data_IF_292369266608
#
_entry.id   IF_292369266608
#
_cell.length_a   1.000
_cell.length_b   1.000
_cell.length_c   1.000
_cell.angle_alpha   90.00
_cell.angle_beta   90.00
_cell.angle_gamma   90.00
#
_symmetry.space_group_name_H-M   'P 1'
#
loop_
_entity.id
_entity.type
_entity.pdbx_description
1 polymer ?
#
# COMPACT_ATOMS: atom_id res chain seq x y z
N UNK A 1 21.07 58.13 60.38
CA UNK A 1 22.79 57.81 59.52
C UNK A 1 21.52 56.86 58.43
N UNK A 2 21.65 56.80 57.30
CA UNK A 2 20.60 56.07 56.75
C UNK A 2 21.13 55.28 55.53
N UNK A 3 20.80 54.21 55.79
CA UNK A 3 21.26 53.01 55.18
C UNK A 3 20.72 53.04 53.43
N UNK A 4 21.62 53.29 52.25
CA UNK A 4 21.69 53.08 51.05
C UNK A 4 21.34 51.77 51.04
N UNK A 5 19.80 51.38 50.60
CA UNK A 5 20.17 50.24 49.39
C UNK A 5 20.37 50.02 48.09
N UNK A 6 21.25 49.75 47.30
CA UNK A 6 21.93 49.18 46.06
C UNK A 6 20.97 48.25 45.19
N UNK A 7 19.94 48.53 44.59
CA UNK A 7 19.61 47.41 43.62
C UNK A 7 20.09 46.87 42.54
N UNK A 8 20.41 46.09 42.28
CA UNK A 8 21.32 45.71 40.80
C UNK A 8 20.51 44.92 40.20
N UNK A 9 19.78 45.55 38.95
CA UNK A 9 18.91 44.85 38.23
C UNK A 9 19.87 44.57 37.43
N UNK A 10 19.90 43.31 37.04
CA UNK A 10 20.43 43.27 35.54
C UNK A 10 19.64 42.32 34.30
N UNK A 11 19.83 42.96 33.53
CA UNK A 11 18.55 42.72 32.60
C UNK A 11 19.52 41.96 31.39
N UNK A 12 19.30 40.59 31.09
CA UNK A 12 20.00 39.87 30.32
C UNK A 12 18.96 39.68 29.52
N UNK A 13 19.25 40.32 28.45
CA UNK A 13 18.52 40.04 27.10
C UNK A 13 19.63 38.83 26.06
N UNK A 14 18.71 37.81 25.92
CA UNK A 14 19.12 36.91 25.28
C UNK A 14 18.77 36.93 23.59
N UNK A 15 19.24 37.30 22.97
CA UNK A 15 18.80 37.36 21.60
C UNK A 15 19.38 36.10 20.70
N UNK A 16 18.76 34.70 20.96
CA UNK A 16 18.88 33.71 19.92
C UNK A 16 18.26 34.43 18.34
N UNK A 17 19.37 34.61 17.67
CA UNK A 17 19.77 34.97 16.31
C UNK A 17 19.07 32.98 15.92
N UNK A 18 17.91 32.61 15.15
CA UNK A 18 18.07 31.70 14.82
C UNK A 18 18.21 31.66 13.45
N UNK A 19 19.49 31.32 13.02
CA UNK A 19 20.21 31.08 11.59
C UNK A 19 19.21 29.92 10.87
N UNK A 20 18.22 30.38 10.31
CA UNK A 20 17.27 29.33 9.24
C UNK A 20 18.64 29.13 8.32
N UNK A 21 18.94 28.07 8.14
CA UNK A 21 19.99 27.40 7.23
C UNK A 21 18.59 27.15 5.94
N UNK A 22 18.77 27.21 4.85
CA UNK A 22 17.12 26.29 4.30
C UNK A 22 18.18 25.57 3.42
N UNK A 23 18.72 24.13 4.47
CA UNK A 23 18.91 23.54 3.24
C UNK A 23 18.10 22.38 2.97
N UNK A 24 17.27 22.93 2.14
CA UNK A 24 16.93 21.72 0.73
C UNK A 24 16.31 22.83 -0.27
N UNK A 25 17.41 22.50 -0.83
CA UNK A 25 16.75 22.77 -2.52
C UNK A 25 15.84 21.96 -2.63
N UNK A 26 14.53 22.09 -2.56
CA UNK A 26 13.39 21.22 -2.90
C UNK A 26 14.15 20.63 -4.82
N UNK A 27 14.47 19.52 -5.09
CA UNK A 27 13.99 19.08 -6.36
C UNK A 27 12.67 19.83 -7.15
N UNK A 28 13.57 20.38 -7.92
CA UNK A 28 12.45 21.18 -8.94
C UNK A 28 11.03 20.51 -9.14
N UNK A 29 9.55 20.87 -8.51
CA UNK A 29 9.26 20.56 -8.42
C UNK A 29 8.04 21.09 -9.68
N UNK A 30 9.05 20.60 -10.71
CA UNK A 30 8.63 21.17 -12.11
C UNK A 30 8.18 19.90 -13.11
N UNK A 31 8.49 18.92 -12.66
CA UNK A 31 8.09 17.49 -13.47
C UNK A 31 7.29 16.91 -13.02
N UNK A 32 5.75 17.22 -13.33
CA UNK A 32 4.62 16.72 -13.04
C UNK A 32 5.15 14.96 -13.31
N UNK A 33 6.12 14.81 -14.23
CA UNK A 33 5.98 13.23 -14.87
C UNK A 33 6.78 12.41 -13.97
N UNK A 34 7.13 12.80 -12.78
CA UNK A 34 8.10 12.24 -11.61
C UNK A 34 7.53 12.04 -10.44
N UNK A 35 5.97 12.32 -10.54
CA UNK A 35 4.86 13.00 -9.13
C UNK A 35 5.14 11.45 -8.37
N UNK A 36 4.38 10.46 -9.70
CA UNK A 36 4.01 9.46 -8.98
C UNK A 36 4.77 8.51 -9.76
N UNK A 37 5.02 7.34 -8.66
CA UNK A 37 5.97 5.85 -9.11
C UNK A 37 5.85 5.22 -7.82
N UNK A 38 6.77 4.29 -8.33
CA UNK A 38 6.71 3.02 -6.92
C UNK A 38 7.86 3.16 -6.16
N UNK A 39 7.94 4.34 -5.66
CA UNK A 39 9.04 5.21 -4.82
C UNK A 39 9.15 4.49 -3.37
N UNK A 40 8.62 3.51 -3.00
CA UNK A 40 8.84 2.24 -2.08
C UNK A 40 9.78 1.35 -2.46
N UNK A 41 10.58 1.19 -2.22
CA UNK A 41 11.90 0.17 -2.99
C UNK A 41 12.08 -0.83 -2.32
N UNK A 42 11.83 -0.85 -0.69
CA UNK A 42 11.58 -1.86 0.31
C UNK A 42 10.36 -2.65 0.11
N UNK A 43 9.92 -2.52 -0.49
CA UNK A 43 8.41 -2.86 -0.80
C UNK A 43 8.87 -4.29 -1.97
N UNK A 44 7.78 -5.35 -2.24
CA UNK A 44 7.59 -5.91 -3.45
C UNK A 44 7.31 -4.43 -4.88
N UNK A 45 5.78 -4.37 -3.87
CA UNK A 45 5.00 -3.12 -4.92
C UNK A 45 4.26 -2.34 -3.95
N UNK A 46 4.63 -0.85 -4.48
CA UNK A 46 3.91 0.24 -3.30
C UNK A 46 4.34 1.43 -4.05
N UNK A 47 2.65 2.29 -4.39
CA UNK A 47 3.45 3.71 -5.24
C UNK A 47 2.73 4.42 -4.39
N UNK A 48 3.85 5.48 -4.79
CA UNK A 48 3.86 6.75 -3.58
C UNK A 48 3.67 7.98 -4.03
N UNK A 49 3.54 9.57 -4.04
CA UNK A 49 3.75 10.63 -4.82
C UNK A 49 5.24 11.11 -3.95
N UNK A 50 5.62 11.82 -4.89
CA UNK A 50 6.91 12.79 -4.60
C UNK A 50 6.63 13.68 -3.65
N UNK A 51 5.47 13.46 -2.40
CA UNK A 51 5.23 14.09 -1.86
C UNK A 51 5.72 13.83 0.03
N UNK A 52 6.00 15.04 0.55
CA UNK A 52 5.96 14.25 2.00
C UNK A 52 5.00 14.39 2.59
N UNK A 53 4.65 13.31 3.44
CA UNK A 53 3.54 12.82 4.45
C UNK A 53 2.37 13.11 3.56
N UNK A 54 1.95 11.82 2.58
CA UNK A 54 0.83 11.87 1.88
C UNK A 54 0.43 10.62 1.52
N UNK A 55 0.03 10.14 0.71
CA UNK A 55 -0.87 9.06 -0.17
C UNK A 55 0.44 8.16 -0.29
N UNK A 56 -0.02 6.96 0.58
CA UNK A 56 1.17 5.46 0.33
C UNK A 56 0.11 4.25 0.34
N UNK A 57 0.00 3.54 -1.00
CA UNK A 57 -0.53 2.22 -1.32
C UNK A 57 0.76 1.29 -1.13
N UNK A 58 0.42 0.26 -0.62
CA UNK A 58 0.76 -1.40 -0.89
C UNK A 58 0.09 -2.43 -1.24
N UNK A 59 1.20 -3.41 -2.09
CA UNK A 59 0.36 -4.72 -2.54
C UNK A 59 1.37 -5.78 -1.32
N UNK A 60 -0.02 -6.39 -0.77
CA UNK A 60 0.92 -7.73 -0.17
C UNK A 60 -0.04 -9.02 -0.46
N UNK A 61 0.42 -10.26 -0.84
CA UNK A 61 0.04 -11.43 -1.08
C UNK A 61 0.15 -12.77 -0.66
N UNK A 62 -0.24 -13.69 -0.11
CA UNK A 62 0.41 -14.54 0.84
C UNK A 62 -0.64 -16.19 0.09
N UNK A 63 0.22 -17.54 0.06
CA UNK A 63 -0.57 -18.65 0.20
C UNK A 63 -1.59 -18.42 1.01
N UNK A 64 -3.03 -19.32 1.01
CA UNK A 64 -3.99 -19.36 1.88
C UNK A 64 -4.34 -20.43 2.33
N UNK A 65 -3.91 -21.97 1.69
CA UNK A 65 -4.50 -23.05 1.86
C UNK A 65 -4.01 -23.76 2.92
N UNK A 66 -3.02 -23.17 4.14
CA UNK A 66 -2.86 -23.62 5.77
C UNK A 66 -2.70 -22.42 6.27
N UNK A 67 -3.09 -22.44 7.42
CA UNK A 67 -3.06 -21.48 8.06
C UNK A 67 -1.43 -21.08 8.71
N UNK A 68 -0.55 -21.70 8.80
CA UNK A 68 0.80 -21.26 9.14
C UNK A 68 1.27 -20.81 8.10
N UNK A 69 0.95 -21.07 6.27
CA UNK A 69 1.50 -20.56 5.37
C UNK A 69 1.22 -18.68 5.33
N UNK A 70 -0.21 -18.13 5.93
CA UNK A 70 -0.35 -17.30 6.35
C UNK A 70 0.31 -16.50 7.83
N UNK A 71 0.88 -17.15 8.30
CA UNK A 71 1.20 -16.27 9.40
C UNK A 71 2.69 -15.69 8.91
N UNK A 72 3.39 -17.07 8.40
CA UNK A 72 4.89 -16.72 8.08
C UNK A 72 5.41 -16.08 6.50
N UNK A 73 4.34 -16.78 5.77
CA UNK A 73 4.70 -16.19 4.16
C UNK A 73 3.80 -15.23 3.45
N UNK A 74 3.15 -14.10 4.20
CA UNK A 74 3.05 -13.07 3.81
C UNK A 74 4.00 -12.45 3.04
N UNK A 75 3.61 -12.05 1.92
CA UNK A 75 4.78 -10.72 1.24
C UNK A 75 4.59 -9.44 1.26
N UNK A 76 5.27 -8.27 1.77
CA UNK A 76 5.55 -7.39 1.80
C UNK A 76 6.58 -6.44 1.40
N UNK A 77 7.64 -6.72 2.44
CA UNK A 77 8.97 -6.45 2.48
C UNK A 77 9.72 -7.24 1.29
N UNK A 78 10.76 -6.38 0.59
CA UNK A 78 11.73 -7.22 -0.12
C UNK A 78 13.22 -7.94 0.65
N UNK A 79 12.50 -9.20 1.36
CA UNK A 79 13.32 -9.79 2.23
C UNK A 79 14.24 -10.86 1.48
N UNK A 80 15.48 -11.00 1.64
CA UNK A 80 16.25 -11.85 0.86
C UNK A 80 16.60 -13.17 0.97
N UNK A 81 15.35 -13.66 2.37
CA UNK A 81 15.60 -15.55 2.72
C UNK A 81 13.93 -15.54 2.45
N UNK A 82 13.39 -15.27 2.10
CA UNK A 82 11.88 -15.60 1.44
C UNK A 82 11.43 -16.81 0.48
N UNK A 83 12.11 -17.29 0.60
CA UNK A 83 12.64 -18.57 -0.76
C UNK A 83 11.42 -18.12 -2.09
N UNK A 84 11.78 -16.87 -2.61
CA UNK A 84 11.76 -15.52 -3.91
C UNK A 84 13.05 -16.74 -5.04
N UNK A 85 12.64 -16.78 -5.93
CA UNK A 85 13.22 -17.53 -7.49
C UNK A 85 13.79 -16.10 -8.12
N UNK A 86 13.24 -14.74 -7.34
CA UNK A 86 13.76 -13.43 -8.24
C UNK A 86 12.71 -12.39 -8.32
N UNK A 87 13.50 -11.34 -8.80
CA UNK A 87 12.34 -10.11 -9.04
C UNK A 87 12.68 -9.01 -9.46
N UNK A 88 11.98 -8.27 -9.89
CA UNK A 88 12.36 -7.13 -10.56
C UNK A 88 11.70 -6.40 -11.48
N UNK A 89 12.03 -5.22 -11.96
CA UNK A 89 11.70 -4.67 -13.13
C UNK A 89 12.06 -5.05 -14.34
N UNK A 90 11.44 -5.75 -15.11
CA UNK A 90 11.65 -6.34 -16.24
C UNK A 90 12.01 -5.19 -17.25
N UNK A 91 11.02 -4.46 -17.33
CA UNK A 91 11.15 -2.41 -18.03
C UNK A 91 10.53 -1.60 -17.14
N UNK A 92 10.98 -0.38 -16.99
CA UNK A 92 10.52 0.56 -15.99
C UNK A 92 11.14 1.51 -17.00
N UNK A 93 10.07 3.14 -16.62
CA UNK A 93 10.94 3.97 -17.19
C UNK A 93 10.27 4.95 -15.83
N UNK A 94 10.70 5.55 -15.18
CA UNK A 94 9.89 6.88 -13.71
C UNK A 94 8.94 7.50 -14.38
N UNK A 95 9.54 7.53 -15.53
CA UNK A 95 8.17 8.90 -16.43
C UNK A 95 6.86 8.31 -16.77
N UNK A 96 7.34 6.93 -17.38
CA UNK A 96 5.69 6.34 -18.05
C UNK A 96 5.24 5.12 -17.25
N UNK A 97 5.98 4.10 -17.02
CA UNK A 97 5.20 3.11 -15.80
C UNK A 97 6.24 1.95 -15.96
N UNK A 98 6.30 1.01 -15.53
CA UNK A 98 6.85 -0.58 -16.08
C UNK A 98 5.97 -1.81 -15.73
N UNK A 99 7.10 -2.68 -16.25
CA UNK A 99 6.37 -4.03 -15.46
C UNK A 99 7.53 -4.89 -14.82
N UNK A 100 6.59 -5.28 -13.68
CA UNK A 100 7.78 -6.10 -12.95
C UNK A 100 7.06 -7.33 -12.62
N UNK A 101 8.10 -8.28 -12.32
CA UNK A 101 8.07 -9.78 -12.26
C UNK A 101 8.43 -10.17 -10.98
N UNK A 102 7.72 -10.89 -9.97
CA UNK A 102 7.97 -11.34 -8.92
C UNK A 102 7.57 -12.66 -8.79
N UNK A 103 9.17 -14.05 -9.17
CA UNK A 103 8.77 -15.06 -9.07
C UNK A 103 9.19 -15.79 -7.61
N UNK A 104 7.81 -16.31 -6.75
CA UNK A 104 7.72 -16.27 -5.71
C UNK A 104 7.45 -18.38 -5.69
N UNK A 105 8.30 -18.68 -5.30
CA UNK A 105 8.59 -20.19 -4.92
C UNK A 105 7.88 -21.00 -3.85
N UNK A 106 7.90 -19.58 -2.72
CA UNK A 106 7.65 -19.84 -1.46
C UNK A 106 5.73 -20.43 -1.44
N UNK A 107 5.37 -18.98 -2.46
CA UNK A 107 3.97 -19.08 -2.48
C UNK A 107 2.82 -19.71 -3.75
N UNK A 108 4.19 -20.57 -4.21
CA UNK A 108 3.97 -21.12 -5.35
C UNK A 108 3.22 -20.34 -6.19
N UNK A 109 3.43 -19.08 -6.60
CA UNK A 109 2.63 -17.75 -7.73
C UNK A 109 4.00 -17.23 -8.27
N UNK A 110 3.44 -16.55 -9.20
CA UNK A 110 4.51 -15.64 -10.06
C UNK A 110 3.35 -14.55 -10.14
N UNK A 111 3.38 -13.08 -9.12
CA UNK A 111 3.21 -11.91 -9.52
C UNK A 111 3.77 -11.30 -10.36
N UNK A 112 3.02 -10.61 -11.73
CA UNK A 112 2.92 -9.63 -12.69
C UNK A 112 2.63 -8.24 -12.40
N UNK A 113 3.10 -7.27 -12.05
CA UNK A 113 2.73 -6.10 -11.35
C UNK A 113 3.15 -4.74 -12.57
N UNK A 114 2.06 -4.39 -13.29
CA UNK A 114 1.85 -3.61 -13.79
C UNK A 114 1.36 -1.99 -13.70
N UNK A 115 2.21 -1.03 -14.22
CA UNK A 115 1.62 0.00 -13.80
C UNK A 115 2.10 1.17 -15.07
N UNK A 116 1.16 1.82 -15.13
CA UNK A 116 1.30 2.90 -16.08
C UNK A 116 0.51 4.28 -15.99
N UNK A 117 1.32 5.68 -16.08
CA UNK A 117 0.80 7.04 -15.84
C UNK A 117 -0.37 7.63 -16.97
N UNK A 118 -1.53 8.38 -16.32
CA UNK A 118 -1.71 8.76 -17.32
C UNK A 118 -1.44 10.32 -17.10
N UNK A 119 -1.57 10.69 -18.58
CA UNK A 119 -1.12 12.22 -18.73
C UNK A 119 0.34 12.26 -18.14
N UNK A 120 1.48 11.80 -17.77
CA UNK A 120 2.00 11.65 -17.00
C UNK A 120 2.68 11.89 -15.65
N UNK A 121 1.19 11.21 -15.72
CA UNK A 121 0.90 11.27 -14.20
C UNK A 121 -0.23 12.49 -12.97
N UNK A 122 -0.09 13.58 -14.23
CA UNK A 122 -1.03 14.36 -13.63
C UNK A 122 -2.87 13.99 -13.81
N UNK A 123 -3.21 12.74 -13.93
CA UNK A 123 -4.49 12.63 -14.38
C UNK A 123 -4.31 11.22 -13.35
N UNK A 124 -3.21 10.76 -12.57
CA UNK A 124 -2.98 9.94 -11.68
C UNK A 124 -2.27 8.51 -12.56
N UNK A 125 -2.57 7.23 -12.37
CA UNK A 125 -1.94 6.47 -12.38
C UNK A 125 -3.00 4.90 -12.33
N UNK A 126 -2.59 3.73 -13.25
CA UNK A 126 -3.04 2.49 -12.97
C UNK A 126 -2.21 1.50 -12.83
N UNK A 127 -2.86 0.70 -11.92
CA UNK A 127 -1.92 -0.44 -12.27
C UNK A 127 -2.72 -1.83 -12.12
N UNK A 128 -2.11 -2.51 -12.34
CA UNK A 128 -2.93 -4.06 -12.72
C UNK A 128 -1.62 -5.02 -12.09
N UNK A 129 -2.16 -5.65 -11.29
CA UNK A 129 -1.34 -6.97 -10.92
C UNK A 129 -2.15 -7.98 -11.20
N UNK A 130 -1.63 -8.86 -11.60
CA UNK A 130 -1.82 -10.67 -12.29
C UNK A 130 -1.18 -11.68 -11.28
N UNK A 131 -1.75 -12.47 -10.97
CA UNK A 131 -0.95 -13.89 -10.13
C UNK A 131 -1.11 -14.46 -11.01
N UNK A 132 0.10 -15.84 -11.26
CA UNK A 132 -0.27 -17.06 -12.05
C UNK A 132 0.34 -17.87 -11.44
N UNK A 133 -0.64 -19.59 -10.78
CA UNK A 133 -0.07 -20.52 -10.56
C UNK A 133 0.98 -20.87 -11.31
N UNK A 134 2.57 -21.28 -10.00
CA UNK A 134 3.73 -21.77 -10.95
C UNK A 134 3.36 -23.77 -11.26
N UNK A 135 3.86 -24.05 -12.06
CA UNK A 135 4.06 -25.20 -12.67
C UNK A 135 4.84 -26.31 -11.35
N UNK A 136 5.41 -26.01 -10.72
CA UNK A 136 6.64 -26.49 -9.81
C UNK A 136 5.52 -25.94 -8.24
N UNK A 137 4.59 -25.49 -7.89
CA UNK A 137 3.50 -25.14 -6.73
C UNK A 137 3.88 -26.46 -5.96
N UNK A 138 4.10 -26.36 -4.68
CA UNK A 138 3.95 -27.10 -3.64
C UNK A 138 2.59 -27.04 -3.55
N UNK A 139 1.77 -28.53 -3.75
CA UNK A 139 0.47 -28.22 -3.49
C UNK A 139 0.52 -28.83 -2.20
N UNK A 140 -1.02 -27.77 -1.30
CA UNK A 140 -1.78 -27.74 -0.02
C UNK A 140 -2.51 -28.82 -0.39
N UNK A 141 -3.74 -29.25 1.10
CA UNK A 141 -4.93 -29.60 1.11
C UNK A 141 -6.06 -29.06 0.50
N UNK A 142 -6.19 -27.99 -0.05
CA UNK A 142 -6.65 -26.80 -0.97
C UNK A 142 -6.50 -26.61 -2.36
N UNK A 143 -5.74 -27.04 -2.96
CA UNK A 143 -4.90 -27.21 -4.10
C UNK A 143 -5.70 -28.25 -4.78
N UNK A 144 -7.33 -28.60 -4.28
CA UNK A 144 -7.67 -30.10 -5.45
C UNK A 144 -7.89 -29.58 -6.93
N UNK A 145 -7.54 -30.76 -7.84
CA UNK A 145 -7.53 -30.25 -9.22
C UNK A 145 -6.18 -29.48 -9.52
N UNK A 146 -5.06 -29.91 -8.89
CA UNK A 146 -3.38 -29.39 -9.41
C UNK A 146 -3.34 -28.09 -8.77
N UNK A 147 -2.05 -27.52 -9.74
CA UNK A 147 -1.26 -26.24 -9.71
C UNK A 147 -2.92 -24.58 -9.73
N UNK A 148 -3.72 -24.65 -10.60
CA UNK A 148 -4.62 -24.17 -11.15
C UNK A 148 -5.44 -24.38 -9.58
N UNK A 149 -5.57 -25.22 -8.31
CA UNK A 149 -6.31 -25.17 -7.75
C UNK A 149 -5.93 -24.22 -6.23
N UNK A 150 -4.30 -23.65 -6.39
CA UNK A 150 -3.60 -22.78 -5.71
C UNK A 150 -4.21 -21.92 -5.08
N UNK A 151 -4.55 -21.45 -3.64
CA UNK A 151 -5.69 -20.33 -3.37
C UNK A 151 -4.40 -19.07 -2.76
N UNK A 152 -4.51 -17.94 -3.45
CA UNK A 152 -3.61 -16.85 -3.38
C UNK A 152 -4.19 -15.84 -2.34
N UNK A 153 -4.81 -15.19 -1.76
CA UNK A 153 -5.09 -13.73 -1.14
C UNK A 153 -4.06 -13.04 -1.52
N UNK A 154 -4.84 -11.60 -1.81
CA UNK A 154 -4.22 -10.31 -1.95
C UNK A 154 -4.98 -9.56 -1.34
N UNK A 155 -3.86 -8.58 -0.68
CA UNK A 155 -4.60 -7.17 0.21
C UNK A 155 -3.69 -6.32 -0.63
N UNK A 156 -4.70 -5.14 -0.53
CA UNK A 156 -4.12 -4.05 -0.93
C UNK A 156 -4.37 -2.59 -0.16
N UNK A 157 -3.18 -2.10 0.54
CA UNK A 157 -3.23 -1.13 1.62
C UNK A 157 -3.31 0.75 0.97
N UNK A 158 -3.94 1.24 1.61
CA UNK A 158 -3.75 2.44 1.34
C UNK A 158 -4.07 3.54 2.59
N UNK A 159 -2.76 4.07 2.62
CA UNK A 159 -2.41 4.43 3.88
C UNK A 159 -2.48 6.32 3.58
N UNK A 160 -2.91 6.43 4.79
CA UNK A 160 -2.52 8.11 4.90
C UNK A 160 -1.80 8.75 5.95
N UNK A 161 -0.29 9.39 5.30
CA UNK A 161 0.02 10.46 6.43
C UNK A 161 0.16 11.84 6.34
N UNK A 162 0.26 12.48 7.47
CA UNK A 162 0.00 13.67 7.78
C UNK A 162 -1.76 14.09 7.55
N UNK A 163 -1.49 15.61 7.40
CA UNK A 163 -2.88 16.12 7.09
C UNK A 163 -3.74 15.60 6.12
N UNK A 164 -4.56 14.70 6.17
CA UNK A 164 -5.94 14.29 5.20
C UNK A 164 -6.34 13.37 5.44
N UNK A 165 -7.59 12.93 4.70
CA UNK A 165 -8.37 12.15 4.56
C UNK A 165 -8.39 10.87 3.65
N UNK A 166 -8.77 9.50 4.16
CA UNK A 166 -9.08 8.58 2.85
C UNK A 166 -10.56 7.26 3.55
N UNK A 167 -11.37 7.19 2.69
CA UNK A 167 -12.47 6.77 3.47
C UNK A 167 -12.79 5.51 2.04
N UNK A 168 -13.02 4.59 1.85
CA UNK A 168 -14.08 3.65 1.25
C UNK A 168 -15.34 4.24 1.35
N UNK A 169 -15.93 4.12 0.21
CA UNK A 169 -17.04 4.81 0.29
C UNK A 169 -18.18 2.98 -0.48
N UNK A 170 -19.41 3.77 -0.62
CA UNK A 170 -19.87 1.85 -1.13
C UNK A 170 -20.34 1.37 -0.39
N UNK A 171 -19.46 0.67 0.71
CA UNK A 171 -19.89 -0.55 1.58
C UNK A 171 -20.98 -0.30 2.39
N UNK A 172 -22.27 -0.79 1.94
CA UNK A 172 -23.55 -1.13 2.83
C UNK A 172 -22.95 -1.05 4.30
N UNK A 173 -24.02 -0.52 5.09
CA UNK A 173 -24.34 -0.08 6.16
C UNK A 173 -24.45 -1.14 7.57
N UNK A 174 -24.01 -1.55 8.61
CA UNK A 174 -24.10 -2.33 9.22
C UNK A 174 -23.78 -3.61 9.08
N UNK A 175 -24.75 -4.86 9.46
CA UNK A 175 -24.70 -6.83 9.12
C UNK A 175 -23.99 -6.68 7.42
N UNK A 176 -24.14 -5.82 6.53
CA UNK A 176 -24.04 -6.02 5.31
C UNK A 176 -22.32 -5.38 4.83
N UNK A 177 -21.99 -4.45 5.75
CA UNK A 177 -20.86 -4.10 5.66
C UNK A 177 -19.86 -5.64 5.85
N UNK A 178 -20.62 -6.01 6.87
CA UNK A 178 -19.43 -7.51 7.40
C UNK A 178 -19.55 -8.28 6.22
N UNK A 179 -20.59 -8.67 5.78
CA UNK A 179 -19.91 -9.67 4.29
C UNK A 179 -19.41 -9.22 3.43
N UNK A 180 -18.40 -8.31 3.01
CA UNK A 180 -17.92 -7.17 2.26
C UNK A 180 -18.42 -6.84 0.81
N UNK A 181 -17.99 -6.17 0.03
CA UNK A 181 -18.35 -5.22 -1.47
C UNK A 181 -18.26 -6.31 -2.60
N UNK A 182 -19.43 -5.94 -3.56
CA UNK A 182 -19.43 -7.48 -4.79
C UNK A 182 -19.17 -5.99 -5.86
N UNK A 183 -18.07 -6.71 -6.70
CA UNK A 183 -17.62 -5.80 -7.88
C UNK A 183 -16.54 -4.41 -7.09
N UNK A 184 -16.64 -3.02 -7.43
CA UNK A 184 -15.44 -2.12 -7.21
C UNK A 184 -15.36 -1.73 -6.18
N UNK A 185 -14.09 -1.53 -5.73
CA UNK A 185 -14.43 -1.16 -4.12
C UNK A 185 -13.00 0.55 -4.45
N UNK A 186 -13.92 1.44 -3.98
CA UNK A 186 -14.02 2.87 -4.28
C UNK A 186 -13.57 3.41 -3.07
N UNK A 187 -12.35 4.20 -2.69
CA UNK A 187 -11.63 5.12 -2.03
C UNK A 187 -11.44 6.44 -2.50
N UNK A 188 -12.30 7.14 -1.54
CA UNK A 188 -11.95 9.05 -1.71
C UNK A 188 -11.02 9.49 -0.55
N UNK A 189 -10.96 10.42 -1.14
CA UNK A 189 -9.49 10.97 0.14
C UNK A 189 -9.32 12.61 -0.61
N UNK A 190 -8.67 13.10 0.57
CA UNK A 190 -8.39 14.85 0.32
C UNK A 190 -7.30 15.23 0.90
N UNK A 191 -6.28 15.67 0.45
CA UNK A 191 -4.67 16.15 1.20
C UNK A 191 -4.88 17.45 0.59
N UNK A 192 -3.88 18.30 1.41
CA UNK A 192 -3.37 19.65 1.08
C UNK A 192 -2.58 19.67 -0.44
N UNK A 193 -2.12 19.00 -0.24
CA UNK A 193 -0.66 18.59 -1.63
C UNK A 193 -1.69 17.94 -3.15
N UNK A 194 -2.50 16.77 -2.99
CA UNK A 194 -2.81 16.36 -3.82
C UNK A 194 -4.43 16.92 -4.47
N UNK A 195 -4.81 17.52 -3.47
CA UNK A 195 -6.39 18.06 -3.59
C UNK A 195 -7.59 16.77 -3.04
N UNK A 196 -8.56 16.18 -4.22
CA UNK A 196 -9.35 15.75 -3.90
C UNK A 196 -8.87 14.71 -4.57
N UNK A 197 -9.04 13.06 -4.72
CA UNK A 197 -8.45 12.00 -5.20
C UNK A 197 -9.57 11.00 -5.17
N UNK A 198 -9.85 10.11 -6.23
CA UNK A 198 -10.43 8.99 -6.45
C UNK A 198 -9.46 7.82 -6.47
N UNK A 199 -9.55 6.77 -5.69
CA UNK A 199 -8.65 5.31 -6.03
C UNK A 199 -9.75 4.13 -6.34
N UNK A 200 -9.79 3.62 -6.91
CA UNK A 200 -10.99 2.11 -7.15
C UNK A 200 -10.01 1.03 -7.54
N UNK A 201 -10.72 0.01 -6.88
CA UNK A 201 -9.82 -1.12 -6.63
C UNK A 201 -11.02 -2.22 -7.50
N UNK A 202 -10.97 -2.85 -8.25
CA UNK A 202 -11.76 -4.09 -8.85
C UNK A 202 -10.76 -4.90 -9.48
N UNK A 203 -11.53 -6.18 -9.38
CA UNK A 203 -11.50 -7.42 -10.28
C UNK A 203 -11.72 -7.44 -11.68
N UNK A 204 -10.84 -8.63 -11.93
CA UNK A 204 -10.75 -8.82 -13.50
C UNK A 204 -11.76 -10.15 -13.32
N UNK A 205 -13.10 -10.16 -14.78
CA UNK A 205 -13.93 -11.29 -14.64
C UNK A 205 -13.33 -13.03 -15.11
N UNK A 206 -11.81 -12.55 -14.97
CA UNK A 206 -10.98 -13.93 -15.05
C UNK A 206 -10.63 -14.47 -13.82
N UNK A 207 -10.80 -13.98 -12.55
CA UNK A 207 -10.53 -14.58 -11.39
C UNK A 207 -11.50 -16.16 -10.85
N UNK A 208 -11.39 -16.85 -10.41
CA UNK A 208 -12.46 -17.58 -9.50
C UNK A 208 -12.11 -17.84 -8.00
N UNK A 209 -12.88 -18.08 -7.27
CA UNK A 209 -13.33 -17.19 -6.09
C UNK A 209 -13.16 -18.65 -5.22
N UNK A 210 -12.82 -19.19 -4.04
CA UNK A 210 -12.65 -20.54 -3.28
C UNK A 210 -14.03 -20.76 -3.02
N UNK A 211 -14.93 -21.76 -2.68
CA UNK A 211 -16.10 -21.86 -2.56
C UNK A 211 -16.00 -23.01 -0.69
N UNK A 212 -16.49 -22.73 -0.30
CA UNK A 212 -16.23 -23.73 0.89
C UNK A 212 -18.02 -23.72 1.49
N UNK A 213 -18.19 -24.96 2.05
CA UNK A 213 -19.52 -25.52 2.82
C UNK A 213 -19.39 -25.53 4.24
N UNK A 214 -18.42 -24.44 4.53
CA UNK A 214 -18.34 -24.13 6.36
C UNK A 214 -19.71 -23.32 6.43
N UNK A 215 -20.73 -22.95 7.37
CA UNK A 215 -21.37 -22.15 7.86
C UNK A 215 -20.76 -20.75 8.03
N UNK A 216 -19.47 -20.24 8.07
CA UNK A 216 -18.96 -18.88 7.34
C UNK A 216 -19.00 -18.89 6.60
N UNK A 217 -19.46 -19.58 5.15
CA UNK A 217 -19.54 -18.78 4.25
C UNK A 217 -20.49 -17.93 3.84
N UNK A 218 -21.44 -17.83 4.60
CA UNK A 218 -23.05 -16.73 5.05
C UNK A 218 -22.69 -15.27 5.45
N UNK A 219 -21.57 -15.76 6.51
CA UNK A 219 -21.03 -14.18 7.22
C UNK A 219 -19.83 -13.63 6.58
N UNK A 220 -18.74 -14.65 5.83
CA UNK A 220 -17.86 -14.09 5.27
C UNK A 220 -17.66 -15.43 3.77
N UNK A 221 -17.98 -14.23 3.08
CA UNK A 221 -18.08 -14.94 1.77
C UNK A 221 -16.72 -14.69 0.68
N UNK A 222 -16.05 -15.45 0.56
CA UNK A 222 -14.98 -15.43 -0.38
C UNK A 222 -14.48 -15.00 -1.47
N UNK A 223 -16.14 -14.28 -2.50
CA UNK A 223 -16.07 -14.20 -3.75
C UNK A 223 -16.34 -12.60 -3.31
N UNK A 224 -15.89 -12.11 -2.35
CA UNK A 224 -16.39 -10.56 -1.88
C UNK A 224 -15.17 -9.87 -1.38
N UNK A 225 -14.80 -8.76 -1.68
CA UNK A 225 -14.11 -7.56 -1.53
C UNK A 225 -13.97 -7.37 -0.02
N UNK A 226 -12.94 -8.06 0.96
CA UNK A 226 -13.60 -7.04 2.50
C UNK A 226 -12.37 -6.15 2.54
N UNK A 227 -13.35 -4.95 3.33
CA UNK A 227 -12.20 -3.60 3.56
C UNK A 227 -12.28 -3.46 5.13
N UNK A 228 -11.17 -3.33 5.56
CA UNK A 228 -10.96 -2.55 6.72
C UNK A 228 -10.34 -1.76 6.80
N UNK A 229 -10.95 -0.36 7.96
CA UNK A 229 -10.49 0.74 7.85
C UNK A 229 -9.75 0.94 9.56
N UNK A 230 -8.70 1.15 9.78
CA UNK A 230 -8.58 1.56 11.02
C UNK A 230 -7.90 2.92 10.98
N UNK A 231 -7.45 3.56 12.26
CA UNK A 231 -6.77 4.65 12.56
C UNK A 231 -5.51 4.45 13.10
N UNK A 232 -4.08 4.43 12.55
CA UNK A 232 -2.86 3.94 13.53
C UNK A 232 -2.16 4.75 13.56
N UNK A 233 -0.72 5.11 14.63
CA UNK A 233 -0.13 6.00 14.63
C UNK A 233 0.91 6.18 13.68
N UNK A 234 1.31 7.16 12.77
CA UNK A 234 1.86 7.77 11.67
C UNK A 234 3.36 6.76 11.61
N UNK A 235 3.72 6.76 12.76
CA UNK A 235 5.05 5.59 12.98
C UNK A 235 4.68 4.33 13.05
N UNK A 236 3.74 3.86 12.93
CA UNK A 236 3.09 2.53 12.56
C UNK A 236 2.37 2.33 11.15
N UNK A 237 2.50 3.04 10.20
CA UNK A 237 1.71 2.73 8.95
C UNK A 237 2.65 2.01 7.92
N UNK A 238 4.38 1.71 8.18
CA UNK A 238 4.79 1.22 7.49
C UNK A 238 4.66 -0.31 7.76
N UNK A 239 3.99 -0.45 9.12
CA UNK A 239 3.86 -2.54 9.52
C UNK A 239 3.19 -2.69 9.21
#
# INVERSE_FOLDING_TARGET
>A
MAWKHWALSLLLSTQALTQSTPSSSPLPINDSTLLWGPYRPNLYFGLRPRLPRSLNTALLWSRVEDFQAVQHNVRYTCEQHEGMAGYGWDLYDPRTGGVQTVRDKGNGVDMETSFVKLEGGKEGWVARVKGTPREDAVLGAGSEGGVEGVKTAVWFTVGMEGLGSVEAVGGEEGEAAEAGVEGEVVFTGQTTDLGDFKLVVRESGSNSHPTHNHPSAVEKPLDRTFVHSLQVPEEALWQ
#
